data_IF_717069490544
#
_entry.id   IF_717069490544
#
_cell.length_a   1.000
_cell.length_b   1.000
_cell.length_c   1.000
_cell.angle_alpha   90.00
_cell.angle_beta   90.00
_cell.angle_gamma   90.00
#
_symmetry.space_group_name_H-M   'P 1'
#
loop_
_entity.id
_entity.type
_entity.pdbx_description
1 polymer ?
#
# COMPACT_ATOMS: atom_id res chain seq x y z
N UNK A 1 10.14 -25.56 6.13
CA UNK A 1 9.26 -25.00 4.47
C UNK A 1 7.53 -24.51 5.43
N UNK A 2 7.51 -24.76 6.57
CA UNK A 2 6.36 -24.73 6.77
C UNK A 2 5.85 -23.57 7.65
N UNK A 3 6.85 -22.92 8.14
CA UNK A 3 6.81 -20.93 8.45
C UNK A 3 6.99 -20.32 7.61
N UNK A 4 7.70 -20.33 6.42
CA UNK A 4 7.42 -19.19 5.17
C UNK A 4 5.73 -19.39 4.60
N UNK A 5 5.15 -20.66 4.22
CA UNK A 5 3.92 -20.81 4.07
C UNK A 5 2.98 -19.92 5.33
N UNK A 6 3.00 -20.06 6.29
CA UNK A 6 2.46 -19.60 7.32
C UNK A 6 2.77 -17.76 7.33
N UNK A 7 3.43 -17.07 6.92
CA UNK A 7 3.93 -15.66 6.80
C UNK A 7 2.95 -15.60 5.21
N UNK A 8 3.36 -15.82 4.16
CA UNK A 8 2.89 -15.52 3.04
C UNK A 8 1.40 -15.61 3.23
N UNK A 9 0.45 -16.76 4.20
CA UNK A 9 -0.95 -16.39 4.52
C UNK A 9 -1.36 -15.36 4.86
N UNK A 10 -0.60 -15.11 6.32
CA UNK A 10 -0.84 -14.02 6.97
C UNK A 10 -0.96 -12.54 6.22
N UNK A 11 0.26 -12.29 4.89
CA UNK A 11 0.18 -11.01 4.13
C UNK A 11 -0.46 -11.20 3.09
N UNK A 12 -1.08 -12.51 2.49
CA UNK A 12 -2.38 -12.37 1.59
C UNK A 12 -3.69 -12.23 2.30
N UNK A 13 -3.94 -12.87 3.77
CA UNK A 13 -5.35 -12.29 4.26
C UNK A 13 -5.13 -10.81 4.67
N UNK A 14 -4.13 -10.15 5.10
CA UNK A 14 -4.40 -8.81 5.15
C UNK A 14 -4.76 -8.03 3.40
N UNK A 15 -3.65 -8.48 2.38
CA UNK A 15 -3.73 -7.37 1.45
C UNK A 15 -5.32 -7.92 0.65
N UNK A 16 -5.80 -9.13 0.86
CA UNK A 16 -7.37 -9.27 0.67
C UNK A 16 -8.65 -8.45 1.45
N UNK A 17 -7.87 -8.37 2.84
CA UNK A 17 -8.89 -7.74 4.07
C UNK A 17 -8.89 -5.78 3.51
N UNK A 18 -7.62 -5.57 2.85
CA UNK A 18 -7.59 -4.05 2.41
C UNK A 18 -8.80 -3.90 1.23
N UNK A 19 -9.11 -4.98 0.47
CA UNK A 19 -9.40 -5.37 -1.05
C UNK A 19 -10.59 -5.31 -0.86
N UNK A 20 -10.93 -5.65 0.39
CA UNK A 20 -12.51 -6.66 0.60
C UNK A 20 -13.56 -5.13 1.57
N UNK A 21 -12.41 -5.05 2.54
CA UNK A 21 -13.33 -3.46 3.48
C UNK A 21 -12.31 -2.95 3.82
N UNK A 22 -11.60 -1.57 2.75
CA UNK A 22 -11.03 -0.75 3.08
C UNK A 22 -11.28 0.11 4.34
N UNK A 23 -10.35 0.52 5.43
CA UNK A 23 -10.82 1.46 6.50
C UNK A 23 -11.42 2.66 5.61
N UNK A 24 -11.79 3.45 7.07
CA UNK A 24 -12.29 4.98 6.39
C UNK A 24 -11.46 5.80 6.14
N UNK A 25 -11.41 6.54 5.35
CA UNK A 25 -10.36 7.71 5.06
C UNK A 25 -8.97 7.00 4.26
N UNK A 26 -9.04 5.75 3.58
CA UNK A 26 -8.16 4.91 3.23
C UNK A 26 -8.23 4.63 2.09
N UNK A 27 -7.45 4.54 1.17
CA UNK A 27 -8.19 4.17 -0.25
C UNK A 27 -6.83 2.94 -1.11
N UNK A 28 -6.74 2.06 -1.99
CA UNK A 28 -6.02 1.68 -2.44
C UNK A 28 -5.89 1.57 -3.87
N UNK A 29 -6.00 2.32 -4.59
CA UNK A 29 -6.27 2.62 -5.93
C UNK A 29 -4.99 1.28 -7.06
N UNK A 30 -4.00 1.08 -6.29
CA UNK A 30 -3.28 0.37 -7.25
C UNK A 30 -3.11 -0.98 -6.70
N UNK A 31 -3.50 -1.18 -5.92
CA UNK A 31 -3.15 -2.54 -5.28
C UNK A 31 -4.86 -3.45 -6.11
N UNK A 32 -4.43 -3.68 -7.59
CA UNK A 32 -4.92 -4.33 -8.74
C UNK A 32 -4.91 -5.81 -7.79
N UNK A 33 -5.49 -6.61 -7.53
CA UNK A 33 -5.42 -8.33 -7.44
C UNK A 33 -4.67 -8.79 -9.31
N UNK A 34 -3.87 -9.01 -8.77
CA UNK A 34 -3.15 -9.59 -10.40
C UNK A 34 -3.52 -10.76 -10.29
N UNK A 35 -5.25 -11.13 -10.65
CA UNK A 35 -5.73 -12.51 -11.27
C UNK A 35 -7.26 -11.83 -11.64
N UNK A 36 -7.07 -11.03 -12.91
CA UNK A 36 -8.75 -10.96 -13.73
C UNK A 36 -8.16 -10.92 -14.81
N UNK A 37 -7.83 -11.47 -16.16
CA UNK A 37 -7.64 -10.76 -17.02
C UNK A 37 -8.88 -10.80 -17.44
N UNK A 38 -8.72 -9.26 -17.80
CA UNK A 38 -9.55 -9.12 -19.37
C UNK A 38 -8.65 -7.69 -20.00
N UNK A 39 -7.96 -7.76 -20.79
CA UNK A 39 -7.64 -7.35 -22.32
C UNK A 39 -8.34 -6.13 -22.71
N UNK A 40 -7.98 -4.99 -22.26
CA UNK A 40 -8.60 -3.79 -23.22
C UNK A 40 -7.27 -2.43 -23.17
N UNK A 41 -6.15 -2.14 -24.43
CA UNK A 41 -5.64 -1.15 -24.56
C UNK A 41 -4.96 -0.07 -23.97
N UNK A 42 -3.29 -0.36 -24.07
CA UNK A 42 -2.53 1.07 -24.15
C UNK A 42 -2.80 2.18 -23.53
N UNK A 43 -1.78 2.84 -23.16
CA UNK A 43 -1.08 4.02 -22.68
C UNK A 43 -0.17 3.62 -22.44
N UNK A 44 1.23 4.10 -22.80
CA UNK A 44 2.40 3.54 -22.54
C UNK A 44 3.28 4.50 -21.31
N UNK A 45 3.68 3.77 -20.28
CA UNK A 45 5.36 4.33 -19.87
C UNK A 45 5.50 3.13 -18.71
N UNK A 46 8.06 2.58 -19.78
CA UNK A 46 8.30 2.12 -18.31
C UNK A 46 7.90 1.06 -17.37
N UNK A 47 7.28 0.39 -17.43
CA UNK A 47 7.70 -0.42 -15.88
C UNK A 47 7.81 -1.63 -15.92
N UNK A 48 9.04 -2.09 -15.72
CA UNK A 48 9.05 -3.47 -15.48
C UNK A 48 8.45 -4.61 -14.47
N UNK A 49 7.60 -5.18 -14.46
CA UNK A 49 6.57 -5.59 -14.09
C UNK A 49 7.15 -7.09 -13.26
N UNK A 50 8.72 -6.85 -12.62
CA UNK A 50 9.12 -8.21 -12.32
C UNK A 50 8.43 -8.58 -11.25
N UNK A 51 8.70 -9.90 -10.77
CA UNK A 51 7.57 -10.57 -9.95
C UNK A 51 8.30 -10.17 -8.52
N UNK A 52 8.32 -9.20 -8.03
CA UNK A 52 8.74 -9.24 -6.64
C UNK A 52 7.49 -8.29 -5.98
N UNK A 53 6.05 -8.30 -6.52
CA UNK A 53 5.01 -7.60 -6.84
C UNK A 53 4.21 -7.25 -5.65
N UNK A 54 4.23 -7.85 -4.38
CA UNK A 54 3.32 -7.88 -3.44
C UNK A 54 4.25 -7.00 -2.17
N UNK A 55 5.61 -6.74 -2.73
CA UNK A 55 6.25 -5.86 -1.58
C UNK A 55 6.04 -4.76 -1.05
N UNK A 56 5.45 -3.91 -1.99
CA UNK A 56 5.06 -2.51 -1.96
C UNK A 56 3.70 -2.40 -2.49
N UNK A 57 3.07 -1.29 -1.57
CA UNK A 57 2.08 -1.09 -1.49
C UNK A 57 1.35 0.73 -1.65
N UNK A 58 0.66 1.07 -2.65
CA UNK A 58 0.58 2.72 -2.71
C UNK A 58 -1.09 2.99 -1.93
N UNK A 59 -0.94 3.58 -1.13
CA UNK A 59 -2.42 3.39 -0.66
C UNK A 59 -2.66 5.26 -0.54
N UNK A 60 -4.12 5.64 -0.41
CA UNK A 60 -4.22 6.97 -0.22
C UNK A 60 -4.74 7.48 0.95
N UNK A 61 -4.20 8.08 1.92
CA UNK A 61 -5.60 8.38 3.12
C UNK A 61 -6.06 10.09 2.83
N UNK A 62 -7.17 9.79 3.35
CA UNK A 62 -8.04 11.36 3.81
C UNK A 62 -7.81 12.17 4.58
N UNK A 63 -7.18 12.91 4.91
CA UNK A 63 -7.22 13.97 5.89
C UNK A 63 -8.62 14.04 7.17
N UNK A 64 -8.63 13.42 8.31
CA UNK A 64 -10.02 13.75 8.83
C UNK A 64 -10.50 15.05 9.01
N UNK A 65 -11.91 15.25 9.15
CA UNK A 65 -12.82 16.47 8.98
C UNK A 65 -11.97 16.73 10.60
N UNK A 66 -12.52 18.16 10.69
CA UNK A 66 -12.12 18.78 11.46
C UNK A 66 -10.64 19.02 12.16
N UNK A 67 -9.76 18.62 11.20
CA UNK A 67 -8.09 18.73 11.22
C UNK A 67 -8.08 20.50 10.19
N UNK A 68 -6.44 20.32 10.24
CA UNK A 68 -5.44 20.77 9.47
C UNK A 68 -5.38 20.26 8.26
N UNK A 69 -6.03 19.37 8.59
CA UNK A 69 -5.14 18.26 7.29
C UNK A 69 -7.18 17.83 6.30
N UNK A 70 -7.82 18.33 7.31
CA UNK A 70 -9.30 18.07 6.11
C UNK A 70 -9.09 18.87 4.66
N UNK A 71 -10.05 17.68 3.80
CA UNK A 71 -10.38 17.89 2.66
C UNK A 71 -8.75 17.30 1.83
N UNK A 72 -7.76 17.20 2.30
CA UNK A 72 -6.23 16.84 2.33
C UNK A 72 -6.04 15.11 1.26
N UNK A 73 -5.39 14.63 0.39
CA UNK A 73 -5.51 13.36 0.15
C UNK A 73 -3.82 12.91 0.14
N UNK A 74 -3.23 12.48 1.18
CA UNK A 74 -2.12 12.03 1.94
C UNK A 74 -2.01 10.66 0.89
N UNK A 75 -0.84 10.44 0.09
CA UNK A 75 -0.33 8.94 -0.88
C UNK A 75 0.89 8.88 0.19
N UNK A 76 0.94 7.59 0.68
CA UNK A 76 1.60 6.61 0.97
C UNK A 76 2.06 5.81 0.72
N UNK A 77 3.49 5.57 1.10
CA UNK A 77 4.11 4.09 0.48
C UNK A 77 4.62 3.40 1.90
N UNK A 78 3.41 1.66 1.14
CA UNK A 78 3.95 0.59 1.91
C UNK A 78 4.83 -0.07 2.15
N UNK A 79 6.18 -0.79 2.41
CA UNK A 79 6.99 -1.75 1.96
C UNK A 79 6.31 -3.09 3.00
N UNK A 80 6.49 -4.31 2.20
CA UNK A 80 6.60 -5.24 3.10
C UNK A 80 7.85 -5.98 3.23
N UNK A 81 7.94 -6.27 4.10
CA UNK A 81 9.52 -6.59 4.07
C UNK A 81 9.44 -8.36 4.16
N UNK A 82 10.53 -8.94 3.61
CA UNK A 82 10.40 -10.47 3.63
C UNK A 82 10.50 -11.30 4.86
N UNK A 83 10.60 -10.67 6.01
CA UNK A 83 10.58 -11.00 7.35
C UNK A 83 9.24 -11.04 7.91
N UNK A 84 7.91 -10.52 7.21
CA UNK A 84 6.73 -9.86 7.69
C UNK A 84 6.24 -11.09 8.03
N UNK A 85 5.78 -11.30 9.34
CA UNK A 85 4.73 -9.69 10.13
C UNK A 85 6.07 -9.88 11.79
N UNK A 86 7.13 -10.75 11.47
CA UNK A 86 8.12 -10.94 12.25
C UNK A 86 8.85 -9.49 12.39
N UNK A 87 9.22 -8.53 11.14
CA UNK A 87 9.77 -7.41 10.97
C UNK A 87 8.34 -6.19 10.26
N UNK A 88 7.99 -5.25 11.15
CA UNK A 88 6.72 -4.58 10.67
C UNK A 88 6.82 -4.16 9.12
N UNK A 89 6.27 -3.25 8.44
CA UNK A 89 6.18 -2.97 7.12
C UNK A 89 6.67 -1.30 7.35
N UNK A 90 7.40 -1.18 6.40
CA UNK A 90 7.92 0.19 6.30
C UNK A 90 6.95 0.94 5.56
N UNK A 91 6.09 2.82 6.23
CA UNK A 91 5.65 2.58 5.72
C UNK A 91 6.21 4.61 5.60
N UNK A 92 6.06 5.39 4.72
CA UNK A 92 6.45 6.42 4.42
C UNK A 92 5.38 6.85 3.46
N UNK A 93 5.40 8.78 3.80
CA UNK A 93 4.51 9.35 3.13
C UNK A 93 4.98 10.04 1.98
N UNK A 94 4.69 9.84 0.76
CA UNK A 94 5.06 9.87 -0.47
C UNK A 94 4.43 11.55 -0.82
N UNK A 95 3.69 12.28 -0.17
CA UNK A 95 3.15 13.79 -0.23
C UNK A 95 4.25 14.12 1.47
N UNK A 96 4.91 15.53 0.89
CA UNK A 96 5.05 16.46 1.86
C UNK A 96 3.90 16.59 3.09
N UNK A 97 4.13 16.10 4.15
CA UNK A 97 3.30 16.52 5.43
C UNK A 97 4.23 16.91 6.48
N UNK A 98 3.67 18.11 7.03
CA UNK A 98 4.16 18.42 8.14
C UNK A 98 3.83 17.59 9.11
N UNK A 99 3.81 16.48 10.43
CA UNK A 99 3.49 15.91 11.34
C UNK A 99 4.49 15.43 12.34
N UNK A 100 4.30 15.93 13.85
CA UNK A 100 5.60 15.02 14.65
C UNK A 100 6.00 14.36 14.07
N UNK A 101 5.45 13.41 14.12
CA UNK A 101 5.91 12.39 13.83
C UNK A 101 6.35 11.75 12.50
N UNK A 102 6.21 12.23 12.00
CA UNK A 102 6.38 12.19 10.10
C UNK A 102 7.94 13.17 9.63
N UNK A 103 9.18 12.38 9.40
CA UNK A 103 9.96 12.86 8.89
C UNK A 103 9.98 13.29 7.51
N UNK A 104 10.45 15.02 7.32
CA UNK A 104 10.40 14.70 5.91
C UNK A 104 12.08 14.30 5.45
N UNK A 105 11.74 13.45 4.56
CA UNK A 105 12.80 13.17 3.82
C UNK A 105 12.98 14.13 2.22
N UNK A 106 13.69 15.33 2.54
CA UNK A 106 14.22 16.44 2.30
C UNK A 106 14.68 15.49 0.44
#
# INVERSE_FOLDING_TARGET
MAQAARLSMRMHKEVKLLLSDPPHGASFPHLSSGASGSADLSYGASGSADLSTFSTIDAQIQGPEDTVYANGIFNVKIQILERYPFQPPIVAFATPIYHPNCWCSS
#
